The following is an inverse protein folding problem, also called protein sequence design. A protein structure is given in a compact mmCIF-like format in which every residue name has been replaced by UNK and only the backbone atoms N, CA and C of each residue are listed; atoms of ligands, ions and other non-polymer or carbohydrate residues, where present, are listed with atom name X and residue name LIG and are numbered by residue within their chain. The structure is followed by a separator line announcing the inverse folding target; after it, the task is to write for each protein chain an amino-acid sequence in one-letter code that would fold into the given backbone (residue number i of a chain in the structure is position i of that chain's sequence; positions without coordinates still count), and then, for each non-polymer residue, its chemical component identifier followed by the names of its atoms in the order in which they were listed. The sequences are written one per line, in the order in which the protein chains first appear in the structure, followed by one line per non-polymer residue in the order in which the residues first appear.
data_IF_742227511122
#
_entry.id   IF_742227511122
#
_cell.length_a   1.000
_cell.length_b   1.000
_cell.length_c   1.000
_cell.angle_alpha   90.00
_cell.angle_beta   90.00
_cell.angle_gamma   90.00
#
_symmetry.space_group_name_H-M   'P 1'
#
loop_
_entity.id
_entity.type
_entity.pdbx_description
1 polymer ?
#
# COMPACT_ATOMS: atom_id res chain seq x y z
N UNK A 1 18.74 -9.00 -21.31
CA UNK A 1 17.11 -8.97 -21.16
C UNK A 1 16.71 -9.07 -19.65
N UNK A 2 16.68 -8.13 -18.67
CA UNK A 2 15.69 -9.24 -17.72
C UNK A 2 14.14 -9.13 -18.21
N UNK A 3 13.52 -10.55 -18.19
CA UNK A 3 11.86 -10.69 -18.16
C UNK A 3 11.43 -9.55 -17.01
N UNK A 4 11.00 -8.18 -17.59
CA UNK A 4 10.08 -7.82 -16.56
C UNK A 4 8.59 -8.43 -16.47
N UNK A 5 8.76 -9.19 -15.25
CA UNK A 5 7.44 -10.14 -15.13
C UNK A 5 6.53 -8.65 -14.21
N UNK A 6 5.23 -8.65 -14.66
CA UNK A 6 4.77 -7.55 -14.64
C UNK A 6 4.29 -7.83 -13.26
N UNK A 7 4.68 -7.12 -11.75
CA UNK A 7 3.98 -7.87 -10.79
C UNK A 7 2.99 -7.68 -10.67
N UNK A 8 2.51 -8.76 -9.96
CA UNK A 8 0.71 -9.24 -10.04
C UNK A 8 -0.11 -7.99 -8.82
N UNK A 9 0.92 -7.65 -7.93
CA UNK A 9 0.05 -6.81 -6.98
C UNK A 9 -0.25 -5.14 -7.63
N UNK A 10 0.39 -5.05 -9.03
CA UNK A 10 -0.13 -3.92 -9.36
C UNK A 10 -1.37 -3.31 -9.67
N UNK A 11 -1.77 -4.63 -10.29
CA UNK A 11 -3.50 -5.03 -10.64
C UNK A 11 -4.11 -5.71 -10.00
N UNK A 12 -4.28 -5.21 -8.36
CA UNK A 12 -4.73 -5.89 -7.56
C UNK A 12 -5.47 -4.63 -6.54
N UNK A 13 -6.72 -5.03 -5.83
CA UNK A 13 -7.30 -4.11 -5.10
C UNK A 13 -6.79 -4.64 -3.37
N UNK A 14 -6.20 -3.14 -3.13
CA UNK A 14 -5.48 -3.07 -1.38
C UNK A 14 -6.29 -2.45 -0.91
N UNK A 15 -6.58 -2.44 0.93
CA UNK A 15 -6.98 -1.52 1.84
C UNK A 15 -6.20 -1.54 2.63
N UNK A 16 -6.20 -0.40 3.42
CA UNK A 16 -5.71 -0.31 4.88
C UNK A 16 -6.09 -1.54 5.59
N UNK A 17 -5.54 -1.77 6.82
CA UNK A 17 -6.21 -2.70 7.66
C UNK A 17 -7.38 -1.91 8.53
N UNK A 18 -8.34 -2.29 9.05
CA UNK A 18 -8.99 -1.57 9.94
C UNK A 18 -8.30 -1.91 11.59
N UNK A 19 -8.04 -2.49 11.37
CA UNK A 19 -6.91 -2.51 12.60
C UNK A 19 -5.38 -1.62 12.61
N UNK A 20 -5.32 -0.77 11.88
CA UNK A 20 -4.19 -0.37 11.96
C UNK A 20 -4.41 1.34 11.82
N UNK A 21 -3.96 2.20 12.89
CA UNK A 21 -4.24 3.48 13.15
C UNK A 21 -2.54 4.00 12.05
N UNK A 22 -3.17 5.28 11.55
CA UNK A 22 -1.80 6.08 10.96
C UNK A 22 -1.86 7.28 11.26
N UNK A 23 -0.54 7.95 11.99
CA UNK A 23 -0.48 9.28 12.97
C UNK A 23 0.31 9.95 11.45
N UNK A 24 0.27 10.83 11.09
CA UNK A 24 1.34 12.04 10.48
C UNK A 24 2.22 12.17 10.90
N UNK A 25 2.96 12.35 10.63
CA UNK A 25 4.70 12.67 10.83
C UNK A 25 4.81 13.34 9.83
N UNK A 26 6.39 14.28 10.08
CA UNK A 26 6.86 15.44 9.30
C UNK A 26 7.77 14.58 8.11
N UNK A 27 7.76 13.85 8.46
CA UNK A 27 8.28 12.36 7.28
C UNK A 27 7.51 11.27 6.51
N UNK A 28 6.32 11.94 6.52
CA UNK A 28 5.56 10.72 6.44
C UNK A 28 4.70 10.18 7.51
N UNK A 29 4.64 9.29 8.16
CA UNK A 29 3.76 8.51 8.91
C UNK A 29 4.17 7.47 9.91
N UNK A 30 3.73 7.34 11.20
CA UNK A 30 3.68 5.82 11.84
C UNK A 30 2.70 5.15 11.76
N UNK A 31 2.73 3.66 11.71
CA UNK A 31 1.88 3.10 11.70
C UNK A 31 1.51 2.11 12.56
N UNK A 32 0.66 1.72 13.40
CA UNK A 32 0.56 1.15 14.58
C UNK A 32 -0.53 0.07 14.10
N UNK A 33 -0.27 -1.70 14.49
CA UNK A 33 -1.33 -2.30 14.31
C UNK A 33 -1.68 -2.89 15.33
N UNK A 34 -3.19 -2.48 16.02
CA UNK A 34 -3.74 -3.03 17.33
C UNK A 34 -3.77 -4.73 17.66
N UNK A 35 -3.87 -5.32 16.24
CA UNK A 35 -3.76 -7.05 16.90
C UNK A 35 -2.15 -7.32 17.35
N UNK A 36 -1.49 -7.28 16.04
CA UNK A 36 -0.47 -8.37 16.69
C UNK A 36 1.17 -6.97 16.82
N UNK A 37 0.03 -6.04 17.60
CA UNK A 37 1.09 -4.59 17.85
C UNK A 37 2.44 -4.23 17.47
N UNK A 38 2.66 -4.15 16.17
CA UNK A 38 3.46 -4.06 15.09
C UNK A 38 3.44 -2.51 15.43
N UNK A 39 4.72 -1.85 14.95
CA UNK A 39 4.89 -0.13 14.89
C UNK A 39 5.43 -0.35 13.52
N UNK A 40 5.10 0.38 12.20
CA UNK A 40 6.01 0.35 11.33
C UNK A 40 6.15 2.06 10.36
N UNK A 41 7.30 2.43 10.13
CA UNK A 41 7.42 3.69 10.12
C UNK A 41 7.36 3.48 8.31
N UNK A 42 6.17 4.96 7.80
CA UNK A 42 6.17 4.69 6.50
C UNK A 42 7.10 6.53 6.13
N UNK A 43 8.50 5.97 5.46
CA UNK A 43 9.34 7.04 5.45
C UNK A 43 9.10 7.97 4.20
N UNK A 44 8.30 8.10 3.75
CA UNK A 44 7.62 9.40 2.82
C UNK A 44 6.04 9.67 2.61
N UNK A 45 6.12 10.74 2.63
CA UNK A 45 4.45 11.35 2.55
C UNK A 45 3.76 10.59 0.92
N UNK A 46 4.65 10.71 -0.28
CA UNK A 46 3.27 9.94 -0.98
C UNK A 46 3.48 7.99 -0.52
N UNK A 47 4.43 7.80 0.00
CA UNK A 47 3.88 6.13 0.34
C UNK A 47 2.56 6.45 1.47
N UNK A 48 2.54 7.31 2.38
CA UNK A 48 1.16 7.71 3.00
C UNK A 48 0.04 8.22 2.14
N UNK A 49 0.36 8.71 1.03
CA UNK A 49 -0.85 8.73 -0.01
C UNK A 49 -1.46 7.51 -0.70
N UNK A 50 -0.28 6.85 -1.10
CA UNK A 50 -0.58 5.70 -1.87
C UNK A 50 -1.56 4.98 -0.77
N UNK A 51 -0.78 4.74 0.56
CA UNK A 51 -1.45 4.05 1.28
C UNK A 51 -3.09 4.71 1.41
N UNK A 52 -3.22 5.14 1.67
CA UNK A 52 -4.80 6.43 2.09
C UNK A 52 -5.56 6.15 0.68
N UNK A 53 -4.55 6.07 -0.32
CA UNK A 53 -5.46 5.79 -1.98
C UNK A 53 -5.89 4.64 -2.19
N UNK A 54 -5.43 3.66 -1.53
CA UNK A 54 -5.38 1.99 -1.61
C UNK A 54 -7.30 2.12 -1.93
N UNK A 55 -7.42 2.22 -0.54
CA UNK A 55 -9.04 2.27 -0.62
C UNK A 55 -10.24 2.71 -1.69
N UNK A 56 -9.74 3.60 -1.98
CA UNK A 56 -10.40 4.39 -2.70
C UNK A 56 -9.77 4.26 -4.72
N UNK A 57 -9.70 3.26 -4.70
CA UNK A 57 -8.69 2.50 -5.79
C UNK A 57 -8.39 1.26 -6.01
N UNK A 58 -9.09 1.00 -7.48
CA UNK A 58 -9.56 -0.86 -8.02
C UNK A 58 -8.18 -0.94 -7.68
N UNK A 59 -7.13 -0.43 -7.64
CA UNK A 59 -5.59 -1.20 -8.44
C UNK A 59 -4.92 -0.32 -7.74
N UNK A 60 -3.51 -1.28 -7.35
CA UNK A 60 -2.19 -0.85 -6.97
C UNK A 60 -1.64 0.46 -7.82
N UNK A 61 -1.87 0.38 -9.27
CA UNK A 61 -1.61 0.86 -10.31
C UNK A 61 -2.58 2.24 -10.33
N UNK A 62 -3.58 2.40 -9.75
CA UNK A 62 -4.46 3.72 -10.22
C UNK A 62 -4.05 4.39 -8.71
N UNK A 63 -3.77 3.84 -7.29
CA UNK A 63 -3.62 4.60 -6.33
C UNK A 63 -2.09 5.11 -6.70
N UNK A 64 -0.99 4.83 -6.81
CA UNK A 64 0.35 4.91 -7.18
C UNK A 64 0.15 5.83 -8.32
N UNK A 65 -0.56 6.37 -9.28
CA UNK A 65 -1.07 7.51 -10.18
C UNK A 65 -1.56 8.32 -9.49
N UNK A 66 -2.57 7.97 -8.82
CA UNK A 66 -3.21 8.96 -8.09
C UNK A 66 -2.33 9.96 -7.36
N UNK A 67 -1.63 9.14 -6.07
CA UNK A 67 -0.58 9.38 -5.58
C UNK A 67 0.96 10.56 -6.59
N UNK A 68 0.67 10.24 -7.02
CA UNK A 68 1.71 11.11 -8.46
C UNK A 68 3.33 10.58 -8.53
N UNK A 69 3.18 8.97 -8.14
CA UNK A 69 4.44 8.22 -8.34
C UNK A 69 5.20 8.11 -9.30
N UNK A 70 6.26 8.53 -10.19
CA UNK A 70 6.47 8.20 -11.51
C UNK A 70 6.64 6.72 -11.29
N UNK A 71 6.20 6.03 -12.79
CA UNK A 71 6.58 4.81 -12.98
C UNK A 71 7.49 4.02 -12.48
N UNK A 72 8.87 4.69 -12.87
CA UNK A 72 10.38 4.52 -12.87
C UNK A 72 10.56 3.97 -11.09
N UNK A 73 9.56 4.72 -10.30
CA UNK A 73 9.80 4.41 -8.73
C UNK A 73 8.85 3.00 -8.17
N UNK A 74 7.75 2.64 -9.69
CA UNK A 74 7.04 2.09 -8.74
C UNK A 74 7.40 0.17 -8.05
N UNK A 75 8.56 -0.17 -8.94
CA UNK A 75 9.03 -1.25 -8.04
C UNK A 75 9.60 -0.92 -6.48
N UNK A 76 9.68 -0.09 -5.94
CA UNK A 76 10.29 0.30 -4.82
C UNK A 76 8.94 0.54 -4.01
N UNK A 77 7.70 1.11 -4.53
CA UNK A 77 6.45 1.57 -3.69
C UNK A 77 6.23 0.01 -3.19
N UNK A 78 5.57 -0.77 -4.61
CA UNK A 78 5.42 -2.01 -4.57
C UNK A 78 6.21 -3.45 -3.26
N UNK A 79 7.65 -2.90 -3.48
CA UNK A 79 8.34 -3.75 -1.95
C UNK A 79 7.96 -3.15 -1.17
N UNK A 80 7.33 -1.84 -1.35
CA UNK A 80 7.49 -1.52 0.56
C UNK A 80 5.90 -1.71 0.66
N UNK A 81 4.54 -1.81 -0.47
CA UNK A 81 3.00 -2.21 -0.10
C UNK A 81 3.25 -3.88 0.19
N UNK A 82 4.14 -4.75 -0.18
CA UNK A 82 4.27 -5.96 -0.27
C UNK A 82 4.99 -6.51 1.46
N UNK A 83 5.98 -5.66 1.52
CA UNK A 83 6.37 -5.28 3.32
C UNK A 83 5.08 -5.37 4.25
N UNK A 84 4.37 -4.36 3.93
CA UNK A 84 2.70 -4.24 4.85
C UNK A 84 1.89 -5.46 4.95
N UNK A 85 1.94 -5.80 3.49
CA UNK A 85 1.12 -6.90 3.43
C UNK A 85 1.29 -8.19 4.51
N UNK A 86 2.79 -8.25 4.62
CA UNK A 86 3.26 -9.34 5.27
C UNK A 86 3.07 -9.21 6.14
N UNK A 87 3.18 -7.80 6.90
CA UNK A 87 3.33 -7.61 8.26
C UNK A 87 1.08 -7.05 8.55
N UNK A 88 0.39 -7.26 7.58
CA UNK A 88 -0.66 -7.04 8.24
C UNK A 88 -1.21 -5.83 8.19
N UNK A 89 -0.58 -4.85 7.63
CA UNK A 89 -0.63 -3.27 7.41
C UNK A 89 -1.96 -2.87 6.50
N UNK A 90 -1.50 -3.53 5.52
CA UNK A 90 -2.57 -3.27 4.13
C UNK A 90 -3.29 -5.02 4.15
N UNK A 91 -4.05 -4.98 3.70
CA UNK A 91 -5.02 -5.95 3.04
C UNK A 91 -5.66 -6.51 1.52
N UNK A 92 -5.60 -7.30 0.83
CA UNK A 92 -6.30 -7.06 -0.35
C UNK A 92 -7.82 -7.09 0.17
N UNK A 93 -8.30 -6.55 -0.81
CA UNK A 93 -9.72 -6.09 -0.98
C UNK A 93 -10.24 -7.88 -1.22
N UNK A 94 -11.12 -7.98 -0.47
CA UNK A 94 -11.41 -9.58 -1.12
C UNK A 94 -12.73 -9.36 -2.25
N UNK A 95 -12.18 -9.93 -2.94
CA UNK A 95 -13.46 -9.62 -3.91
C UNK A 95 -15.05 -9.81 -3.71
N UNK A 96 -15.91 -8.85 -3.70
CA UNK A 96 -16.77 -9.08 -3.83
C UNK A 96 -17.48 -10.75 -4.19
N UNK A 97 -17.97 -11.39 -3.93
CA UNK A 97 -18.30 -12.94 -4.48
C UNK A 97 -19.49 -12.44 -4.79
N UNK A 98 -19.80 -12.25 -6.09
CA UNK A 98 -21.06 -11.82 -6.96
C UNK A 98 -21.63 -12.83 -6.31
N UNK A 99 -23.16 -12.59 -5.00
CA UNK A 99 -24.11 -13.39 -5.37
C UNK A 99 -24.76 -12.85 -6.45
#
# INVERSE_FOLDING_TARGET
MKTTSTDAMLDEGWVLSPAVALRPEPFGAMAYHFGNRKLTFLKRPELVRVVQSLQDSGTVRQALAQAAVPESQWPAYIAALRSLAATDMIRAMEGKTND
#
